data_IF_349814344470
#
_entry.id   IF_349814344470
#
_cell.length_a   1.000
_cell.length_b   1.000
_cell.length_c   1.000
_cell.angle_alpha   90.00
_cell.angle_beta   90.00
_cell.angle_gamma   90.00
#
_symmetry.space_group_name_H-M   'P 1'
#
loop_
_entity.id
_entity.type
_entity.pdbx_description
1 polymer ?
#
# COMPACT_ATOMS: atom_id res chain seq x y z
N UNK A 1 10.43 57.61 13.60
CA UNK A 1 9.97 56.27 14.25
C UNK A 1 8.76 55.81 13.48
N UNK A 2 7.95 56.00 12.86
CA UNK A 2 6.66 55.93 11.98
C UNK A 2 7.39 54.92 10.55
N UNK A 3 8.25 54.99 10.36
CA UNK A 3 8.73 54.61 8.44
C UNK A 3 9.30 53.62 8.78
N UNK A 4 9.41 52.56 9.88
CA UNK A 4 10.24 50.99 10.08
C UNK A 4 8.94 49.80 9.81
N UNK A 5 7.56 50.61 10.90
CA UNK A 5 6.38 49.49 10.78
C UNK A 5 5.41 49.62 9.37
N UNK A 6 5.88 50.43 8.63
CA UNK A 6 5.31 50.15 7.08
C UNK A 6 6.24 49.03 6.56
N UNK A 7 7.28 49.08 6.45
CA UNK A 7 8.03 48.40 5.46
C UNK A 7 8.01 46.97 5.99
N UNK A 8 8.10 46.94 7.68
CA UNK A 8 7.85 45.64 7.91
C UNK A 8 6.70 44.81 7.59
N UNK A 9 5.58 45.39 7.51
CA UNK A 9 4.40 44.64 7.63
C UNK A 9 4.27 44.81 5.71
N UNK A 10 4.77 45.03 4.78
CA UNK A 10 4.94 44.70 3.40
C UNK A 10 6.39 43.82 2.98
N UNK A 11 7.43 43.39 3.86
CA UNK A 11 8.20 42.55 3.64
C UNK A 11 7.33 41.38 4.54
N UNK A 12 6.80 41.27 5.55
CA UNK A 12 6.05 40.24 6.35
C UNK A 12 4.82 39.92 4.99
N UNK A 13 4.25 40.68 4.13
CA UNK A 13 3.03 40.32 3.15
C UNK A 13 3.54 39.33 2.18
N UNK A 14 4.23 40.07 1.86
CA UNK A 14 5.54 39.70 0.39
C UNK A 14 6.20 37.92 0.75
N UNK A 15 6.57 37.79 1.73
CA UNK A 15 6.78 36.39 2.77
C UNK A 15 5.88 35.26 2.07
N UNK A 16 4.90 35.97 3.15
CA UNK A 16 3.82 34.97 3.14
C UNK A 16 2.79 34.93 1.78
N UNK A 17 2.57 36.06 0.80
CA UNK A 17 2.49 35.70 -0.15
C UNK A 17 3.11 34.48 -1.16
N UNK A 18 3.98 35.01 -1.01
CA UNK A 18 5.61 33.69 -1.59
C UNK A 18 5.30 32.47 -0.69
N UNK A 19 6.00 32.48 0.03
CA UNK A 19 4.99 30.60 1.00
C UNK A 19 3.82 29.89 0.71
N UNK A 20 2.81 30.82 0.39
CA UNK A 20 1.77 30.61 0.36
C UNK A 20 1.01 29.95 -0.97
N UNK A 21 1.89 31.07 -1.80
CA UNK A 21 1.97 30.07 -3.58
C UNK A 21 3.27 29.25 -3.62
N UNK A 22 4.03 28.77 -2.50
CA UNK A 22 5.19 27.65 -3.29
C UNK A 22 4.49 26.79 -2.79
N UNK A 23 3.50 26.72 -1.30
CA UNK A 23 2.45 25.33 -0.32
C UNK A 23 1.50 25.25 -1.53
N UNK A 24 0.86 25.90 -2.38
CA UNK A 24 0.21 25.62 -2.97
C UNK A 24 0.38 24.74 -4.12
N UNK A 25 1.59 25.58 -4.94
CA UNK A 25 2.38 24.36 -5.74
C UNK A 25 2.39 23.19 -4.89
N UNK A 26 3.23 22.87 -3.73
CA UNK A 26 3.44 21.72 -3.45
C UNK A 26 2.40 20.54 -3.10
N UNK A 27 1.46 21.80 -2.71
CA UNK A 27 -0.09 20.72 -2.44
C UNK A 27 0.00 20.18 -4.27
N UNK A 28 -0.89 21.30 -5.11
CA UNK A 28 -1.15 20.79 -6.11
C UNK A 28 0.10 19.34 -6.71
N UNK A 29 1.39 19.49 -6.56
CA UNK A 29 1.91 18.04 -7.03
C UNK A 29 1.98 17.27 -6.24
N UNK A 30 1.53 17.22 -4.61
CA UNK A 30 1.16 16.16 -3.62
C UNK A 30 -0.18 15.61 -4.46
N UNK A 31 -1.61 16.14 -4.63
CA UNK A 31 -2.68 15.37 -5.00
C UNK A 31 -2.22 14.68 -6.30
N UNK A 32 -1.94 15.32 -6.77
CA UNK A 32 -1.61 14.69 -8.18
C UNK A 32 -0.41 13.30 -8.59
N UNK A 33 0.53 13.14 -7.43
CA UNK A 33 1.45 12.09 -6.98
C UNK A 33 0.26 10.62 -6.30
N UNK A 34 -0.55 11.42 -4.83
CA UNK A 34 -1.44 10.86 -4.76
C UNK A 34 -2.48 9.81 -5.30
N UNK A 35 -2.86 10.76 -6.34
CA UNK A 35 -3.55 10.37 -7.34
C UNK A 35 -3.38 8.89 -8.20
N UNK A 36 -1.76 9.15 -9.27
CA UNK A 36 -1.18 8.10 -9.16
C UNK A 36 -1.09 6.94 -8.59
N UNK A 37 -0.11 7.24 -7.44
CA UNK A 37 -0.39 6.40 -6.46
C UNK A 37 -1.66 5.37 -5.93
N UNK A 38 -2.44 5.78 -6.01
CA UNK A 38 -3.98 5.31 -5.71
C UNK A 38 -4.10 4.57 -6.84
N UNK A 39 -4.14 4.89 -8.14
CA UNK A 39 -4.52 4.04 -9.41
C UNK A 39 -3.68 2.94 -8.82
N UNK A 40 -2.57 3.15 -9.09
CA UNK A 40 -1.54 1.91 -9.06
C UNK A 40 -1.96 0.93 -7.93
N UNK A 41 -2.23 1.65 -6.61
CA UNK A 41 -2.67 0.12 -5.54
C UNK A 41 -4.03 0.16 -6.31
N UNK A 42 -4.48 0.12 -6.71
CA UNK A 42 -6.09 -0.75 -7.11
C UNK A 42 -5.72 -1.25 -8.83
N UNK A 43 -5.08 -1.13 -9.41
CA UNK A 43 -4.35 -1.98 -10.46
C UNK A 43 -3.72 -3.38 -9.46
N UNK A 44 -2.76 -2.76 -8.33
CA UNK A 44 -1.90 -4.13 -7.92
C UNK A 44 -3.13 -5.09 -7.51
N UNK A 45 -4.32 -4.21 -6.63
CA UNK A 45 -4.89 -5.41 -6.13
C UNK A 45 -5.62 -6.03 -6.84
N UNK A 46 -6.10 -5.88 -7.92
CA UNK A 46 -6.61 -6.49 -9.12
C UNK A 46 -5.81 -7.60 -9.54
N UNK A 47 -4.73 -6.93 -9.66
CA UNK A 47 -3.73 -8.55 -10.14
C UNK A 47 -3.77 -9.21 -9.13
N UNK A 48 -3.44 -8.56 -7.74
CA UNK A 48 -3.12 -9.81 -6.48
C UNK A 48 -4.47 -10.48 -6.22
N UNK A 49 -5.36 -10.13 -6.97
CA UNK A 49 -7.16 -11.03 -6.90
C UNK A 49 -6.90 -11.91 -7.83
N UNK A 50 -6.24 -12.23 -9.30
CA UNK A 50 -6.34 -12.53 -10.52
C UNK A 50 -5.33 -13.88 -9.62
N UNK A 51 -3.91 -13.34 -9.29
CA UNK A 51 -3.15 -14.41 -8.83
C UNK A 51 -3.29 -15.15 -7.93
N UNK A 52 -4.19 -15.04 -6.89
CA UNK A 52 -4.86 -15.48 -6.20
C UNK A 52 -5.97 -16.26 -6.68
N UNK A 53 -7.07 -16.05 -7.23
CA UNK A 53 -7.91 -17.07 -8.50
C UNK A 53 -7.15 -18.17 -9.05
N UNK A 54 -6.28 -17.53 -9.95
CA UNK A 54 -5.35 -18.56 -11.02
C UNK A 54 -4.71 -19.57 -9.71
N UNK A 55 -4.17 -19.49 -8.43
CA UNK A 55 -3.62 -20.64 -7.54
C UNK A 55 -4.73 -21.24 -7.03
N UNK A 56 -6.07 -21.06 -6.93
CA UNK A 56 -7.04 -21.64 -6.07
C UNK A 56 -7.78 -22.64 -7.52
N UNK A 57 -7.07 -22.44 -8.68
CA UNK A 57 -7.36 -23.12 -9.83
C UNK A 57 -6.53 -24.46 -10.01
N UNK A 58 -5.02 -23.90 -9.74
CA UNK A 58 -4.31 -24.89 -9.67
C UNK A 58 -4.62 -26.09 -8.72
N UNK A 59 -4.65 -25.47 -7.51
CA UNK A 59 -5.05 -26.11 -5.76
C UNK A 59 -6.47 -27.27 -6.21
N UNK A 60 -6.95 -27.01 -7.47
CA UNK A 60 -8.41 -27.71 -7.09
C UNK A 60 -8.49 -29.05 -6.58
N UNK A 61 -7.39 -29.60 -7.01
CA UNK A 61 -7.54 -31.01 -6.32
C UNK A 61 -7.01 -31.09 -5.07
N UNK A 62 -6.50 -30.58 -4.68
CA UNK A 62 -6.00 -30.48 -3.08
C UNK A 62 -7.08 -30.18 -2.53
N UNK A 63 -8.17 -28.89 -2.75
CA UNK A 63 -9.09 -28.42 -2.33
C UNK A 63 -10.65 -29.40 -1.84
N UNK A 64 -10.55 -30.24 -3.13
CA UNK A 64 -11.44 -31.12 -3.25
C UNK A 64 -10.63 -32.55 -2.14
N UNK A 65 -9.55 -32.82 -2.65
CA UNK A 65 -9.23 -33.85 -0.95
C UNK A 65 -9.84 -33.44 0.41
N UNK A 66 -9.06 -32.17 0.80
CA UNK A 66 -9.49 -31.50 1.97
C UNK A 66 -11.36 -31.56 2.49
N UNK A 67 -11.42 -31.33 1.46
CA UNK A 67 -13.29 -31.39 1.65
C UNK A 67 -13.86 -32.96 1.92
N UNK A 68 -13.21 -33.72 0.97
CA UNK A 68 -13.74 -35.01 0.98
C UNK A 68 -13.52 -35.55 2.49
N UNK A 69 -12.24 -35.35 3.04
CA UNK A 69 -12.13 -35.97 4.34
C UNK A 69 -12.39 -34.77 5.30
N UNK A 70 -13.15 -34.49 4.60
CA UNK A 70 -14.57 -33.28 6.00
C UNK A 70 -14.18 -31.73 6.15
N UNK A 71 -13.63 -31.11 5.63
CA UNK A 71 -12.93 -29.72 6.06
C UNK A 71 -14.17 -28.98 5.17
N UNK A 72 -14.81 -28.04 6.35
CA UNK A 72 -16.20 -27.04 6.36
C UNK A 72 -15.46 -26.43 5.08
N UNK A 73 -16.51 -25.65 4.21
CA UNK A 73 -16.39 -24.44 3.40
C UNK A 73 -15.70 -23.15 4.07
N UNK A 74 -15.70 -23.17 4.92
CA UNK A 74 -15.12 -22.11 6.41
C UNK A 74 -13.70 -21.86 5.86
N UNK A 75 -13.47 -23.12 6.71
CA UNK A 75 -12.05 -23.96 6.93
C UNK A 75 -11.40 -23.54 5.38
N UNK A 76 -11.22 -23.75 4.07
CA UNK A 76 -10.85 -23.27 3.30
C UNK A 76 -10.70 -21.79 2.64
N UNK A 77 -12.02 -21.40 2.88
CA UNK A 77 -12.01 -19.67 2.73
C UNK A 77 -10.82 -19.28 3.74
N UNK A 78 -10.47 -19.37 5.23
CA UNK A 78 -9.82 -19.37 6.13
C UNK A 78 -8.42 -19.31 5.90
N UNK A 79 -7.87 -20.43 5.19
CA UNK A 79 -6.73 -20.71 4.65
C UNK A 79 -5.99 -19.42 3.79
N UNK A 80 -6.87 -19.33 2.69
CA UNK A 80 -7.07 -18.34 1.40
C UNK A 80 -7.22 -17.01 2.37
N UNK A 81 -7.83 -16.77 2.88
CA UNK A 81 -7.77 -15.43 4.02
C UNK A 81 -6.21 -15.27 4.34
N UNK A 82 -5.74 -16.20 4.94
CA UNK A 82 -4.61 -16.12 6.30
C UNK A 82 -3.40 -15.88 5.42
N UNK A 83 -3.66 -16.60 3.90
CA UNK A 83 -2.59 -15.79 2.64
C UNK A 83 -2.13 -14.82 2.47
N UNK A 84 -3.70 -14.33 2.03
CA UNK A 84 -3.91 -13.26 1.58
C UNK A 84 -3.51 -11.98 2.39
N UNK A 85 -3.52 -12.15 3.67
CA UNK A 85 -3.27 -11.65 4.97
C UNK A 85 -1.58 -10.85 5.00
N UNK A 86 -1.18 -12.59 5.10
CA UNK A 86 0.36 -12.59 4.99
C UNK A 86 1.24 -12.01 3.94
N UNK A 87 0.83 -12.17 2.59
CA UNK A 87 1.22 -11.60 1.32
C UNK A 87 1.22 -10.23 1.84
N UNK A 88 0.15 -9.61 1.92
CA UNK A 88 -0.18 -7.96 2.75
C UNK A 88 0.73 -7.23 3.40
N UNK A 89 1.42 -8.22 4.47
CA UNK A 89 1.83 -7.52 5.54
C UNK A 89 3.66 -7.88 5.00
N UNK A 90 3.55 -9.19 4.16
CA UNK A 90 5.09 -9.10 3.88
C UNK A 90 5.38 -8.18 2.66
N UNK A 91 4.30 -7.83 1.72
CA UNK A 91 4.56 -6.65 0.81
C UNK A 91 4.80 -5.31 1.54
N UNK A 92 3.79 -5.08 2.25
CA UNK A 92 3.77 -3.91 3.30
C UNK A 92 4.96 -3.63 4.03
N UNK A 93 5.73 -4.25 4.89
CA UNK A 93 7.16 -4.97 5.75
C UNK A 93 8.20 -4.55 4.39
N UNK A 94 8.37 -5.28 3.30
CA UNK A 94 8.83 -5.18 2.24
C UNK A 94 9.09 -3.67 1.60
N UNK A 95 8.04 -3.18 1.50
CA UNK A 95 8.19 -1.92 0.77
C UNK A 95 8.68 -0.30 1.99
N UNK A 96 8.36 -0.99 2.92
CA UNK A 96 8.92 0.10 4.00
C UNK A 96 10.32 0.07 4.25
N UNK A 97 10.89 -1.65 3.94
CA UNK A 97 12.11 -1.55 4.58
C UNK A 97 12.97 -1.26 3.20
N UNK A 98 12.46 -1.29 2.33
CA UNK A 98 13.64 -0.36 0.66
C UNK A 98 13.53 1.07 0.86
N UNK A 99 11.63 1.10 1.86
CA UNK A 99 12.11 2.95 1.60
C UNK A 99 13.05 3.67 2.54
N UNK A 100 13.32 2.73 3.65
CA UNK A 100 13.68 2.94 4.60
C UNK A 100 15.67 3.15 4.26
N UNK A 101 15.81 1.87 3.47
CA UNK A 101 17.08 1.55 2.63
C UNK A 101 17.29 2.89 1.71
N UNK A 102 16.48 3.43 0.78
CA UNK A 102 16.52 4.72 -0.19
C UNK A 102 16.50 5.35 0.53
N UNK A 103 16.17 6.24 2.11
CA UNK A 103 15.99 7.14 2.94
C UNK A 103 17.96 7.85 3.34
N UNK A 104 18.51 7.04 3.37
CA UNK A 104 19.07 6.54 3.66
C UNK A 104 20.45 7.29 2.95
N UNK A 105 20.94 7.32 1.61
CA UNK A 105 21.63 7.57 0.28
C UNK A 105 20.73 8.67 0.14
N UNK A 106 19.49 9.23 0.36
CA UNK A 106 19.06 10.47 0.05
C UNK A 106 19.73 11.20 0.63
N UNK A 107 19.30 11.25 1.60
CA UNK A 107 19.54 12.05 2.84
C UNK A 107 21.20 12.72 2.81
N UNK A 108 21.69 11.37 2.30
CA UNK A 108 23.57 11.80 2.62
C UNK A 108 23.39 13.13 0.94
N UNK A 109 23.23 12.71 0.41
CA UNK A 109 23.06 13.62 -1.10
C UNK A 109 22.18 14.91 -0.77
N UNK A 110 21.63 15.09 -0.47
CA UNK A 110 20.80 16.25 -0.06
C UNK A 110 21.16 17.01 0.83
N UNK A 111 22.18 16.13 1.70
CA UNK A 111 23.04 17.07 2.89
C UNK A 111 23.97 17.82 2.36
N UNK A 112 24.94 17.07 1.59
CA UNK A 112 26.07 17.71 0.68
C UNK A 112 26.10 18.57 -0.17
N UNK A 113 24.43 18.67 -0.78
CA UNK A 113 24.37 19.64 -1.56
C UNK A 113 23.75 21.04 -1.07
N UNK A 114 22.51 21.19 0.09
CA UNK A 114 22.10 21.46 0.85
C UNK A 114 22.57 22.43 1.73
N UNK A 115 23.35 21.05 2.64
CA UNK A 115 24.18 21.23 3.98
C UNK A 115 23.11 21.62 5.06
N UNK A 116 21.76 21.17 4.56
CA UNK A 116 20.76 20.68 5.75
C UNK A 116 20.33 19.17 5.18
N UNK A 117 19.98 18.31 6.77
CA UNK A 117 20.07 17.06 6.82
C UNK A 117 19.09 16.67 7.61
N UNK A 118 18.66 15.13 7.03
CA UNK A 118 17.11 15.04 7.73
C UNK A 118 16.00 15.39 7.31
N UNK A 119 16.09 15.54 5.95
CA UNK A 119 15.02 16.12 5.15
C UNK A 119 13.75 15.10 4.93
N UNK A 120 14.76 13.63 4.39
CA UNK A 120 13.62 12.34 4.61
C UNK A 120 13.57 11.79 5.83
N UNK A 121 12.26 11.51 6.09
CA UNK A 121 11.48 10.98 7.52
C UNK A 121 10.49 10.33 7.09
N UNK A 122 10.75 9.17 7.33
CA UNK A 122 9.18 8.48 7.48
C UNK A 122 8.71 8.27 8.76
N UNK A 123 8.06 8.21 9.17
CA UNK A 123 7.34 8.64 10.56
C UNK A 123 7.02 7.13 10.95
N UNK A 124 7.08 6.70 12.02
CA UNK A 124 6.44 5.38 12.51
C UNK A 124 5.18 5.08 12.66
N UNK A 125 4.43 6.37 12.82
CA UNK A 125 3.03 5.85 12.12
C UNK A 125 2.76 6.45 10.78
N UNK A 126 2.67 6.91 10.34
CA UNK A 126 3.11 6.18 8.62
C UNK A 126 3.42 5.17 7.99
N UNK A 127 4.20 4.62 8.74
CA UNK A 127 4.79 2.90 8.37
C UNK A 127 3.70 1.97 8.38
N UNK A 128 3.21 2.53 9.90
CA UNK A 128 1.99 1.31 10.46
C UNK A 128 0.53 1.53 9.31
N UNK A 129 0.73 2.87 9.41
CA UNK A 129 -0.94 3.27 8.61
C UNK A 129 -0.34 2.32 7.32
N UNK A 130 0.32 2.73 6.43
CA UNK A 130 0.88 2.02 5.37
C UNK A 130 0.76 0.43 5.09
N UNK A 131 1.70 -0.17 6.96
CA UNK A 131 1.50 -1.86 5.93
C UNK A 131 -0.13 -2.40 5.95
N UNK A 132 -0.82 -1.43 6.87
CA UNK A 132 -2.14 -1.47 7.39
C UNK A 132 -3.12 -1.25 5.95
N UNK A 133 -2.66 -0.64 5.41
CA UNK A 133 -3.50 -0.06 4.04
C UNK A 133 -3.35 -1.27 3.22
N UNK A 134 -1.49 -1.62 3.06
CA UNK A 134 -1.46 -3.15 2.66
C UNK A 134 -2.21 -3.98 2.42
N UNK A 135 -2.20 -4.86 3.63
CA UNK A 135 -2.95 -5.97 4.43
C UNK A 135 -4.36 -5.80 4.15
N UNK A 136 -5.12 -4.50 4.58
CA UNK A 136 -6.46 -4.39 3.84
C UNK A 136 -7.01 -4.34 2.52
N UNK A 137 -5.92 -3.87 1.85
CA UNK A 137 -6.42 -4.28 -0.01
C UNK A 137 -6.06 -5.12 -0.45
N UNK A 138 -5.06 -6.01 0.08
CA UNK A 138 -4.71 -7.61 0.10
C UNK A 138 -5.94 -8.53 0.27
N UNK A 139 -6.50 -8.43 1.72
CA UNK A 139 -7.16 -8.74 1.90
C UNK A 139 -8.35 -8.68 1.64
N UNK A 140 -9.19 -7.74 0.88
CA UNK A 140 -10.16 -7.49 -0.02
C UNK A 140 -10.29 -8.11 -1.58
N UNK A 141 -8.94 -7.81 -2.01
CA UNK A 141 -8.50 -8.64 -3.03
C UNK A 141 -8.41 -10.62 -3.18
N UNK A 142 -7.71 -10.66 -2.02
CA UNK A 142 -8.40 -12.27 -1.58
C UNK A 142 -9.74 -12.77 -1.88
N UNK A 143 -10.73 -11.76 -1.13
CA UNK A 143 -12.10 -12.49 -0.59
C UNK A 143 -12.82 -12.90 -1.75
N UNK A 144 -12.78 -12.42 -3.08
CA UNK A 144 -13.84 -13.13 -4.15
C UNK A 144 -13.02 -14.75 -4.18
N UNK A 145 -11.61 -14.73 -4.19
CA UNK A 145 -10.86 -15.87 -4.69
C UNK A 145 -11.05 -16.89 -3.73
N UNK A 146 -10.97 -16.46 -2.22
CA UNK A 146 -11.38 -17.55 -1.15
C UNK A 146 -13.19 -17.72 -1.03
N UNK A 147 -13.74 -17.40 -1.76
CA UNK A 147 -15.25 -17.81 -1.47
C UNK A 147 -15.41 -18.49 -3.16
N UNK A 148 -15.13 -18.54 -3.93
CA UNK A 148 -14.90 -19.41 -5.05
C UNK A 148 -14.03 -20.31 -4.97
N UNK A 149 -13.07 -20.75 -3.96
CA UNK A 149 -12.07 -21.83 -3.31
C UNK A 149 -13.45 -22.36 -2.50
N UNK A 150 -13.70 -21.88 -1.97
CA UNK A 150 -14.85 -22.23 -0.62
C UNK A 150 -16.18 -22.89 -1.16
N UNK A 151 -16.49 -22.82 -2.99
CA UNK A 151 -17.65 -23.63 -3.13
C UNK A 151 -17.24 -24.06 -4.31
N UNK A 152 -16.06 -24.85 -4.19
CA UNK A 152 -15.65 -25.92 -5.23
C UNK A 152 -15.94 -27.37 -4.75
N UNK A 153 -16.52 -28.23 -5.52
CA UNK A 153 -17.46 -29.28 -5.55
C UNK A 153 -16.40 -30.21 -5.54
N UNK A 154 -16.21 -31.04 -4.23
CA UNK A 154 -15.03 -32.11 -4.10
C UNK A 154 -15.60 -33.11 -5.10
N UNK A 155 -16.98 -33.74 -5.37
CA UNK A 155 -16.91 -33.95 -6.83
C UNK A 155 -16.17 -33.93 -7.93
N UNK A 156 -16.54 -32.64 -8.72
CA UNK A 156 -16.21 -32.19 -9.82
C UNK A 156 -14.73 -32.12 -9.78
N UNK A 157 -14.15 -31.42 -8.22
CA UNK A 157 -12.51 -31.53 -8.50
C UNK A 157 -12.13 -32.91 -8.14
N UNK A 158 -12.37 -33.58 -7.56
CA UNK A 158 -11.83 -34.96 -7.99
C UNK A 158 -11.86 -35.87 -9.37
N UNK A 159 -12.26 -35.02 -10.16
CA UNK A 159 -13.20 -35.52 -11.36
C UNK A 159 -12.29 -35.06 -12.66
N UNK A 160 -11.74 -33.66 -12.41
CA UNK A 160 -10.74 -33.03 -13.62
C UNK A 160 -9.74 -33.22 -13.65
N UNK A 161 -9.60 -34.28 -14.96
CA UNK A 161 -8.20 -34.80 -15.39
C UNK A 161 -7.71 -33.35 -16.06
#
# INVERSE_FOLDING_TARGET
AKVGKEHEIHYTDYVGMLMSSVTTIINAISYVLIAFVSISLVVSSIMIGIITYISVLERTKEIGVLRAIGASKHDISRVFNAETITIGFVAGALGIGVTLLLTIPINIIIKSLTSIGGLCALPVSGAVILVAISVFLTFIAGLIPSRIAAKKDPVVALRTE
#
